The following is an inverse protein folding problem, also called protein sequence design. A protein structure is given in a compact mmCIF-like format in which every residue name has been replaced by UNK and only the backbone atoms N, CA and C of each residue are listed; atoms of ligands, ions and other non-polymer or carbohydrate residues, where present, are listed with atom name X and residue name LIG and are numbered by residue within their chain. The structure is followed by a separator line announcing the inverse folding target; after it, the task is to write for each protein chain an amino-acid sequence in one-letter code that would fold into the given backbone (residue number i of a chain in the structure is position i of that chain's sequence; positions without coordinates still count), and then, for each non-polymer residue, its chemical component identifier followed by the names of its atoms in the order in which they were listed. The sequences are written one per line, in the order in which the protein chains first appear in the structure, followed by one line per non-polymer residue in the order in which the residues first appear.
data_IF_617412858447
#
_entry.id   IF_617412858447
#
_cell.length_a   1.000
_cell.length_b   1.000
_cell.length_c   1.000
_cell.angle_alpha   90.00
_cell.angle_beta   90.00
_cell.angle_gamma   90.00
#
_symmetry.space_group_name_H-M   'P 1'
#
loop_
_entity.id
_entity.type
_entity.pdbx_description
1 polymer ?
#
# COMPACT_ATOMS: atom_id res chain seq x y z
N UNK A 1 -7.75 5.03 32.35
CA UNK A 1 -6.75 4.66 31.59
C UNK A 1 -6.78 2.89 30.53
N UNK A 2 -7.40 1.77 31.81
CA UNK A 2 -7.58 0.29 31.20
C UNK A 2 -8.83 0.42 29.81
N UNK A 3 -9.34 1.06 30.35
CA UNK A 3 -10.83 1.03 29.18
C UNK A 3 -10.84 1.78 27.67
N UNK A 4 -10.00 2.61 28.06
CA UNK A 4 -9.19 2.79 26.53
C UNK A 4 -8.38 2.12 25.84
N UNK A 5 -7.74 1.38 26.26
CA UNK A 5 -6.55 0.25 25.87
C UNK A 5 -7.59 -0.68 25.68
N UNK A 6 -8.33 -0.89 25.96
CA UNK A 6 -9.41 -2.47 25.96
C UNK A 6 -9.76 -2.55 24.38
N UNK A 7 -10.25 -0.77 23.74
CA UNK A 7 -10.98 -1.02 22.82
C UNK A 7 -9.87 -0.82 21.60
N UNK A 8 -9.24 -0.61 22.02
CA UNK A 8 -8.16 -0.81 20.91
C UNK A 8 -7.47 -1.91 19.99
N UNK A 9 -7.84 -2.86 20.96
CA UNK A 9 -7.69 -4.34 20.47
C UNK A 9 -8.61 -5.01 19.34
N UNK A 10 -9.85 -4.20 19.94
CA UNK A 10 -11.27 -4.49 19.11
C UNK A 10 -11.11 -4.14 17.84
N UNK A 11 -10.24 -3.14 17.26
CA UNK A 11 -10.09 -2.75 15.94
C UNK A 11 -8.91 -2.82 15.42
N UNK A 12 -8.28 -3.92 15.69
CA UNK A 12 -7.23 -4.85 15.17
C UNK A 12 -8.35 -5.83 14.16
N UNK A 13 -8.87 -6.56 15.30
CA UNK A 13 -9.82 -7.42 14.37
C UNK A 13 -10.56 -7.23 13.50
N UNK A 14 -11.55 -6.02 13.77
CA UNK A 14 -12.63 -5.69 12.48
C UNK A 14 -12.14 -4.68 11.57
N UNK A 15 -10.73 -4.15 11.25
CA UNK A 15 -9.82 -3.83 10.19
C UNK A 15 -10.15 -4.98 9.56
N UNK A 16 -10.01 -6.32 9.15
CA UNK A 16 -9.93 -7.39 8.73
C UNK A 16 -11.55 -7.74 8.16
N UNK A 17 -12.24 -7.40 8.58
CA UNK A 17 -13.33 -7.20 8.33
C UNK A 17 -13.79 -5.89 7.52
N UNK A 18 -13.46 -5.31 7.46
CA UNK A 18 -13.83 -3.80 6.87
C UNK A 18 -12.82 -3.95 5.49
N UNK A 19 -12.25 -4.73 5.21
CA UNK A 19 -11.67 -4.53 2.95
C UNK A 19 -12.71 -5.83 2.84
N UNK A 20 -13.71 -6.23 3.39
CA UNK A 20 -14.62 -7.13 2.70
C UNK A 20 -15.88 -6.53 2.05
N UNK A 21 -16.10 -5.68 2.82
CA UNK A 21 -17.12 -4.99 2.65
C UNK A 21 -17.60 -3.86 1.06
N UNK A 22 -16.32 -3.60 0.84
CA UNK A 22 -16.08 -2.21 -0.57
C UNK A 22 -16.06 -3.31 -1.91
N UNK A 23 -16.39 -5.07 -1.79
CA UNK A 23 -16.53 -5.50 -3.17
C UNK A 23 -16.67 -6.38 -3.17
N UNK A 24 -18.39 -6.46 -3.23
CA UNK A 24 -19.15 -7.80 -3.31
C UNK A 24 -19.85 -7.37 -5.10
N UNK A 25 -19.24 -8.20 -5.84
CA UNK A 25 -20.12 -8.82 -7.05
C UNK A 25 -20.14 -10.34 -7.40
N UNK A 26 -21.62 -10.74 -7.78
CA UNK A 26 -21.43 -12.10 -7.73
C UNK A 26 -20.77 -12.93 -8.84
N UNK A 27 -20.02 -13.84 -8.91
CA UNK A 27 -19.52 -14.92 -9.87
C UNK A 27 -18.73 -16.12 -9.47
N UNK A 28 -19.63 -17.04 -10.20
CA UNK A 28 -18.81 -18.24 -9.49
C UNK A 28 -17.79 -19.01 -10.00
N UNK A 29 -17.02 -19.67 -8.98
CA UNK A 29 -15.32 -20.64 -8.81
C UNK A 29 -15.52 -21.01 -10.33
N UNK A 30 -14.22 -20.51 -10.51
CA UNK A 30 -13.30 -20.77 -11.89
C UNK A 30 -11.85 -22.05 -11.21
N UNK A 31 -11.88 -23.14 -12.10
CA UNK A 31 -11.04 -23.96 -11.80
C UNK A 31 -9.80 -23.29 -11.78
N UNK A 32 -8.46 -23.92 -11.06
CA UNK A 32 -7.07 -23.34 -11.43
C UNK A 32 -6.67 -23.89 -12.96
N UNK A 33 -7.07 -24.83 -14.06
CA UNK A 33 -7.35 -25.29 -15.04
C UNK A 33 -7.95 -24.33 -15.92
N UNK A 34 -8.63 -23.71 -15.63
CA UNK A 34 -9.12 -22.91 -16.32
C UNK A 34 -8.68 -21.41 -16.28
N UNK A 35 -7.65 -20.96 -15.55
CA UNK A 35 -7.34 -19.73 -15.18
C UNK A 35 -5.75 -20.16 -16.01
N UNK A 36 -5.19 -21.27 -15.73
CA UNK A 36 -3.99 -21.20 -16.22
C UNK A 36 -4.19 -21.04 -17.91
N UNK A 37 -5.03 -21.67 -18.69
CA UNK A 37 -5.52 -21.75 -19.96
C UNK A 37 -5.92 -20.23 -20.16
N UNK A 38 -6.85 -19.66 -19.40
CA UNK A 38 -6.68 -18.08 -19.63
C UNK A 38 -5.96 -17.26 -19.94
N UNK A 39 -5.01 -17.19 -18.91
CA UNK A 39 -3.73 -16.44 -19.06
C UNK A 39 -2.57 -16.83 -20.05
N UNK A 40 -2.49 -18.40 -20.55
CA UNK A 40 -1.98 -18.59 -21.72
C UNK A 40 -2.44 -18.03 -23.02
N UNK A 41 -3.82 -18.21 -22.85
CA UNK A 41 -4.67 -17.23 -24.03
C UNK A 41 -4.61 -15.86 -24.23
N UNK A 42 -4.38 -15.22 -23.06
CA UNK A 42 -4.26 -13.56 -23.12
C UNK A 42 -2.63 -13.82 -23.51
N UNK A 43 -2.06 -13.75 -22.64
CA UNK A 43 -0.54 -13.84 -22.90
C UNK A 43 -0.07 -13.79 -24.73
N UNK A 44 -0.79 -15.15 -25.23
CA UNK A 44 -0.63 -15.38 -26.31
C UNK A 44 -1.18 -14.28 -27.75
N UNK A 45 -2.56 -14.00 -27.30
CA UNK A 45 -3.19 -12.72 -27.96
C UNK A 45 -2.63 -11.63 -27.57
N UNK A 46 -1.77 -11.06 -26.57
CA UNK A 46 -1.17 -9.86 -26.29
C UNK A 46 0.01 -9.74 -27.03
N UNK A 47 0.95 -11.05 -27.04
CA UNK A 47 2.31 -11.07 -28.03
C UNK A 47 1.59 -10.73 -29.83
N UNK A 48 0.73 -11.69 -29.96
CA UNK A 48 0.11 -11.61 -31.52
C UNK A 48 -0.35 -10.27 -31.61
N UNK A 49 -0.84 -9.54 -30.93
CA UNK A 49 -1.24 -8.00 -31.05
C UNK A 49 0.12 -7.23 -31.37
N UNK A 50 0.97 -7.25 -30.08
CA UNK A 50 2.09 -6.79 -30.04
C UNK A 50 2.82 -6.87 -31.30
N UNK A 51 2.99 -7.97 -31.80
CA UNK A 51 3.92 -8.60 -33.04
C UNK A 51 3.75 -8.22 -34.04
N UNK A 52 1.75 -7.46 -34.66
CA UNK A 52 1.00 -7.55 -35.90
C UNK A 52 1.28 -6.14 -35.76
N UNK A 53 1.43 -5.17 -34.74
CA UNK A 53 1.45 -4.07 -34.17
C UNK A 53 3.33 -3.78 -34.94
N UNK A 54 3.91 -4.60 -34.40
CA UNK A 54 5.54 -4.18 -34.71
C UNK A 54 6.04 -4.47 -36.20
N UNK A 55 4.98 -5.48 -37.08
CA UNK A 55 5.38 -5.56 -38.44
C UNK A 55 4.84 -4.28 -38.79
N UNK A 56 3.57 -3.91 -38.49
CA UNK A 56 3.05 -2.60 -39.31
C UNK A 56 3.84 -1.63 -38.90
N UNK A 57 4.81 -1.31 -37.68
CA UNK A 57 5.49 0.00 -37.94
C UNK A 57 6.59 -0.17 -38.57
N UNK A 58 7.47 -1.51 -38.69
CA UNK A 58 8.42 -1.83 -39.29
C UNK A 58 7.94 -1.54 -41.38
N UNK A 59 6.71 -1.86 -41.52
CA UNK A 59 6.34 -1.65 -43.22
C UNK A 59 5.98 0.11 -42.81
N UNK A 60 5.55 1.03 -42.20
CA UNK A 60 5.83 2.24 -42.07
C UNK A 60 7.50 2.58 -42.05
N UNK A 61 8.06 2.61 -40.99
CA UNK A 61 9.47 2.76 -41.17
C UNK A 61 9.75 2.24 -42.39
N UNK A 62 10.05 1.04 -43.31
CA UNK A 62 10.68 0.63 -44.57
C UNK A 62 9.88 2.00 -45.26
N UNK A 63 8.49 2.14 -45.31
CA UNK A 63 8.23 3.34 -46.62
C UNK A 63 9.00 4.31 -46.11
N UNK A 64 9.05 5.14 -44.86
CA UNK A 64 9.54 6.36 -44.44
C UNK A 64 11.45 6.02 -44.78
N UNK A 65 11.74 5.02 -44.77
CA UNK A 65 12.97 4.86 -45.29
C UNK A 65 13.41 4.81 -46.80
N UNK A 66 12.84 4.21 -47.35
CA UNK A 66 12.65 3.89 -48.43
C UNK A 66 12.56 5.66 -49.54
N UNK A 67 11.75 6.49 -48.54
CA UNK A 67 11.67 8.20 -49.26
C UNK A 67 13.01 8.89 -48.77
N UNK A 68 13.44 8.37 -47.71
CA UNK A 68 14.78 9.43 -47.07
C UNK A 68 16.27 9.39 -47.52
N UNK A 69 16.26 7.95 -48.71
CA UNK A 69 17.45 7.33 -49.52
C UNK A 69 17.60 7.67 -50.45
N UNK A 70 17.48 8.48 -50.57
CA UNK A 70 17.43 9.45 -52.26
C UNK A 70 18.58 11.01 -51.92
N UNK A 71 18.21 11.38 -50.55
CA UNK A 71 19.01 12.45 -50.00
C UNK A 71 19.62 12.20 -49.00
N UNK A 72 21.19 12.31 -48.92
CA UNK A 72 22.20 12.97 -48.46
C UNK A 72 23.24 11.47 -47.21
N UNK A 73 23.71 10.95 -47.95
CA UNK A 73 25.27 10.16 -47.25
C UNK A 73 26.07 11.13 -46.40
N UNK A 74 25.66 10.72 -44.91
CA UNK A 74 26.82 10.74 -43.82
C UNK A 74 25.84 10.86 -42.40
N UNK A 75 25.39 9.79 -42.00
CA UNK A 75 25.71 9.99 -40.35
C UNK A 75 24.76 8.88 -40.12
N UNK A 76 25.06 7.80 -39.14
CA UNK A 76 24.55 6.55 -38.89
C UNK A 76 23.36 7.02 -37.65
N UNK A 77 22.07 6.62 -37.96
CA UNK A 77 20.58 6.61 -37.38
C UNK A 77 20.62 5.52 -36.70
N UNK A 78 21.58 4.90 -35.65
CA UNK A 78 21.51 3.75 -35.12
C UNK A 78 20.77 3.77 -33.78
N UNK A 79 20.48 5.52 -33.04
CA UNK A 79 20.28 5.79 -31.69
C UNK A 79 18.96 6.37 -31.57
N UNK A 80 18.47 6.42 -32.88
CA UNK A 80 16.55 6.04 -32.39
C UNK A 80 15.99 5.02 -32.75
N UNK A 81 16.27 3.91 -32.97
CA UNK A 81 15.47 2.40 -33.09
C UNK A 81 16.58 1.93 -31.69
N UNK A 82 17.72 1.83 -31.39
CA UNK A 82 17.76 1.91 -29.96
C UNK A 82 17.11 2.25 -28.62
N UNK A 83 16.71 3.29 -29.46
CA UNK A 83 15.96 4.20 -27.60
C UNK A 83 14.61 3.77 -28.30
N UNK A 84 13.97 3.19 -29.18
CA UNK A 84 12.66 3.12 -29.41
C UNK A 84 12.85 1.37 -28.86
N UNK A 85 13.26 0.75 -29.04
CA UNK A 85 13.63 -0.26 -28.90
C UNK A 85 13.86 -0.57 -27.33
N UNK A 86 14.61 0.32 -26.32
CA UNK A 86 14.72 0.45 -25.17
C UNK A 86 13.12 0.60 -24.62
N UNK A 87 12.64 1.68 -25.07
CA UNK A 87 11.58 2.31 -24.39
C UNK A 87 9.60 1.06 -24.45
N UNK A 88 10.11 0.33 -25.86
CA UNK A 88 9.78 -0.57 -25.88
C UNK A 88 9.69 -1.97 -24.78
N UNK A 89 10.92 -2.41 -24.36
CA UNK A 89 11.49 -3.06 -23.64
C UNK A 89 11.16 -2.84 -22.11
N UNK A 90 11.33 -1.82 -21.80
CA UNK A 90 11.11 -0.95 -20.36
C UNK A 90 9.28 -1.04 -20.48
N UNK A 91 8.19 -0.54 -21.53
CA UNK A 91 7.14 -0.55 -21.34
C UNK A 91 6.34 -1.36 -20.88
N UNK A 92 6.89 -2.73 -21.15
CA UNK A 92 6.40 -4.15 -21.38
C UNK A 92 6.21 -4.42 -19.94
N UNK A 93 7.16 -4.35 -18.97
CA UNK A 93 7.26 -5.04 -17.61
C UNK A 93 6.20 -4.24 -16.29
N UNK A 94 5.53 -2.93 -16.96
CA UNK A 94 4.41 -2.70 -16.27
C UNK A 94 2.68 -3.05 -16.05
N UNK A 95 2.37 -3.66 -17.71
CA UNK A 95 1.70 -4.69 -17.68
C UNK A 95 1.30 -5.73 -17.03
N UNK A 96 2.55 -6.80 -17.10
CA UNK A 96 2.29 -8.24 -16.48
C UNK A 96 2.11 -7.76 -14.99
N UNK A 97 2.80 -7.16 -14.39
CA UNK A 97 2.52 -6.67 -12.73
C UNK A 97 1.09 -5.99 -12.80
N UNK A 98 0.47 -6.15 -13.10
CA UNK A 98 -1.25 -5.17 -12.99
C UNK A 98 -1.81 -6.44 -12.69
N UNK A 99 -1.92 -7.34 -13.65
CA UNK A 99 -2.59 -8.81 -13.64
C UNK A 99 -2.11 -9.44 -12.53
N UNK A 100 -1.14 -9.71 -12.14
CA UNK A 100 -1.14 -10.15 -10.98
C UNK A 100 -0.95 -10.30 -10.06
N UNK A 101 -1.01 -8.90 -9.72
CA UNK A 101 -1.57 -8.63 -8.53
C UNK A 101 -3.08 -8.71 -7.95
N UNK A 102 -3.78 -8.13 -9.54
CA UNK A 102 -5.02 -8.19 -9.70
C UNK A 102 -5.67 -9.86 -9.12
N UNK A 103 -5.18 -10.92 -9.49
CA UNK A 103 -4.98 -12.43 -9.19
C UNK A 103 -5.12 -12.66 -7.43
N UNK A 104 -3.79 -12.13 -7.11
CA UNK A 104 -3.60 -12.06 -5.79
C UNK A 104 -4.92 -11.26 -5.11
N UNK A 105 -5.64 -10.35 -5.48
CA UNK A 105 -6.37 -9.73 -4.46
C UNK A 105 -7.96 -10.51 -4.68
N UNK A 106 -7.93 -11.31 -5.92
CA UNK A 106 -9.02 -12.14 -6.31
C UNK A 106 -9.12 -13.27 -4.72
N UNK A 107 -7.66 -14.07 -5.13
CA UNK A 107 -7.40 -14.60 -4.36
C UNK A 107 -7.67 -14.39 -2.63
N UNK A 108 -7.48 -13.13 -2.00
CA UNK A 108 -7.58 -12.69 -0.61
C UNK A 108 -9.28 -12.58 -0.49
N UNK A 109 -10.03 -11.87 -1.91
CA UNK A 109 -11.64 -11.95 -1.41
C UNK A 109 -11.92 -13.25 -1.33
N UNK A 110 -11.57 -14.42 -1.65
CA UNK A 110 -11.69 -16.13 -1.85
C UNK A 110 -11.27 -16.35 -0.56
N UNK A 111 -10.66 -15.90 -0.17
CA UNK A 111 -9.90 -16.44 1.66
C UNK A 111 -9.41 -17.99 1.27
N UNK A 112 -8.52 -17.69 0.00
CA UNK A 112 -7.44 -18.60 -0.75
C UNK A 112 -6.32 -18.08 -0.38
N UNK A 113 -5.72 -18.52 0.97
CA UNK A 113 -4.75 -17.59 1.53
C UNK A 113 -3.23 -18.38 0.69
N UNK A 114 -3.47 -19.65 0.59
CA UNK A 114 -2.53 -20.52 -0.31
C UNK A 114 -2.17 -19.98 -1.93
N UNK A 115 -3.08 -19.57 -2.55
CA UNK A 115 -3.04 -19.10 -3.69
C UNK A 115 -2.43 -17.36 -3.62
N UNK A 116 -3.11 -16.76 -2.52
CA UNK A 116 -2.56 -15.54 -2.40
C UNK A 116 -0.44 -15.51 -1.74
N UNK A 117 -0.51 -16.56 -1.07
CA UNK A 117 0.69 -16.60 -0.63
C UNK A 117 1.70 -16.67 -1.94
N UNK A 118 1.29 -17.61 -3.05
CA UNK A 118 1.91 -18.09 -3.97
C UNK A 118 2.21 -16.92 -4.94
N UNK A 119 1.05 -16.39 -5.26
CA UNK A 119 1.17 -15.15 -6.07
C UNK A 119 1.89 -14.15 -5.57
N UNK A 120 1.51 -13.58 -3.91
CA UNK A 120 2.45 -12.54 -3.35
C UNK A 120 3.91 -12.69 -3.64
N UNK A 121 4.15 -13.83 -3.02
CA UNK A 121 6.04 -14.09 -2.62
C UNK A 121 6.86 -13.25 -3.80
N UNK A 122 6.67 -13.63 -5.43
CA UNK A 122 7.50 -13.80 -6.45
C UNK A 122 7.50 -11.85 -6.19
N UNK A 123 6.13 -11.35 -6.40
CA UNK A 123 5.63 -10.11 -6.45
C UNK A 123 6.94 -9.44 -5.26
N UNK A 124 6.88 -9.89 -4.03
CA UNK A 124 7.17 -8.97 -2.84
C UNK A 124 8.82 -9.15 -3.33
N UNK A 125 9.44 -10.36 -3.41
CA UNK A 125 10.78 -10.45 -3.74
C UNK A 125 11.03 -9.91 -4.82
N UNK A 126 10.32 -9.06 -5.97
CA UNK A 126 10.69 -8.39 -6.93
C UNK A 126 10.45 -6.80 -6.58
N UNK A 127 10.40 -6.46 -5.18
CA UNK A 127 10.54 -5.77 -4.55
C UNK A 127 8.77 -4.50 -4.56
N UNK A 128 7.73 -4.87 -5.08
CA UNK A 128 6.57 -4.49 -5.18
C UNK A 128 6.13 -4.30 -3.58
N UNK A 129 5.81 -3.23 -3.00
CA UNK A 129 5.78 -2.73 -1.89
C UNK A 129 4.41 -3.19 -1.30
N UNK A 130 3.28 -2.90 -2.61
CA UNK A 130 2.12 -3.54 -1.58
C UNK A 130 1.96 -4.84 -1.81
N UNK A 131 2.59 -5.35 -2.39
CA UNK A 131 3.30 -7.22 -2.21
C UNK A 131 3.61 -7.43 -0.64
N UNK A 132 4.84 -6.57 -0.58
CA UNK A 132 5.49 -6.62 0.67
C UNK A 132 3.89 -6.71 1.78
N UNK A 133 4.00 -5.61 1.39
CA UNK A 133 2.99 -5.02 2.78
C UNK A 133 1.86 -6.45 3.14
N UNK A 134 0.94 -7.25 1.98
CA UNK A 134 0.22 -8.17 2.41
C UNK A 134 1.26 -9.09 2.56
N UNK A 135 2.28 -9.76 2.49
CA UNK A 135 3.16 -10.76 2.48
C UNK A 135 3.39 -10.15 4.17
N UNK A 136 3.52 -9.22 4.87
CA UNK A 136 3.35 -9.15 6.14
C UNK A 136 2.51 -9.22 7.20
N UNK A 137 1.58 -8.79 6.35
CA UNK A 137 0.06 -8.85 6.71
C UNK A 137 -0.12 -10.55 6.98
N UNK A 138 -0.06 -11.39 6.07
CA UNK A 138 0.20 -12.91 6.14
C UNK A 138 0.74 -13.24 7.08
N UNK A 139 2.33 -12.87 7.35
CA UNK A 139 2.83 -13.73 8.36
C UNK A 139 2.27 -12.75 9.57
N UNK A 140 1.91 -11.59 9.77
CA UNK A 140 1.43 -11.45 10.99
C UNK A 140 -0.05 -12.43 11.95
N UNK A 141 -0.94 -12.13 10.59
CA UNK A 141 -2.17 -12.63 11.12
C UNK A 141 -1.63 -14.69 10.70
N UNK A 142 -0.96 -15.18 10.44
CA UNK A 142 -0.97 -16.54 10.43
C UNK A 142 -1.68 -16.76 9.07
N UNK A 143 -2.35 -16.07 7.70
CA UNK A 143 -2.76 -16.16 6.79
C UNK A 143 -1.83 -17.52 5.96
N UNK A 144 -2.72 -18.67 5.28
CA UNK A 144 -1.89 -19.26 4.82
C UNK A 144 -0.60 -20.33 5.38
N UNK A 145 -0.32 -20.01 6.83
CA UNK A 145 1.26 -20.70 7.36
C UNK A 145 1.28 -19.90 8.40
N UNK A 146 2.06 -20.39 9.23
CA UNK A 146 1.96 -20.17 11.21
C UNK A 146 2.46 -18.70 10.83
N UNK A 147 1.67 -18.03 12.32
CA UNK A 147 2.51 -16.62 12.70
C UNK A 147 3.55 -17.19 12.58
N UNK A 148 4.23 -15.48 12.04
CA UNK A 148 5.33 -15.00 12.23
C UNK A 148 5.82 -13.55 12.47
N UNK A 149 5.64 -13.04 13.25
CA UNK A 149 5.57 -11.48 13.67
C UNK A 149 7.67 -10.67 13.39
N UNK A 150 8.24 -12.22 13.17
CA UNK A 150 9.52 -11.38 12.69
C UNK A 150 9.68 -10.84 11.19
N UNK A 151 9.04 -12.59 10.61
CA UNK A 151 8.94 -12.50 8.67
C UNK A 151 8.12 -11.09 8.66
N UNK A 152 6.56 -10.76 9.43
CA UNK A 152 5.87 -9.88 9.75
C UNK A 152 6.47 -8.32 9.64
N UNK A 153 7.81 -8.00 10.43
CA UNK A 153 8.54 -6.57 10.38
C UNK A 153 9.22 -6.75 9.74
N UNK A 154 10.11 -8.23 8.75
CA UNK A 154 11.15 -7.56 7.96
C UNK A 154 10.14 -7.01 6.46
N UNK A 155 8.71 -7.81 6.03
CA UNK A 155 8.14 -7.26 4.95
C UNK A 155 7.50 -5.89 5.20
N UNK A 156 7.37 -5.90 6.15
CA UNK A 156 6.87 -4.37 6.72
C UNK A 156 7.45 -3.45 6.53
N UNK A 157 8.79 -3.54 7.13
CA UNK A 157 9.69 -2.48 6.88
C UNK A 157 10.55 -2.10 5.22
N UNK A 158 10.67 -3.75 4.36
CA UNK A 158 10.42 -3.08 2.94
C UNK A 158 9.38 -2.09 2.45
N UNK A 159 8.40 -2.42 2.41
CA UNK A 159 7.27 -1.90 1.71
C UNK A 159 7.33 -0.53 2.59
N UNK A 160 7.66 -0.31 3.72
CA UNK A 160 7.48 1.28 4.68
C UNK A 160 9.01 2.26 4.41
N UNK A 161 9.77 1.52 4.06
CA UNK A 161 10.89 2.07 3.40
C UNK A 161 10.64 2.54 2.00
N UNK A 162 10.00 2.27 1.55
CA UNK A 162 8.97 2.55 -0.18
C UNK A 162 8.04 3.80 -0.20
N UNK A 163 7.59 4.01 0.66
CA UNK A 163 6.41 5.20 1.37
C UNK A 163 5.41 4.46 1.61
N UNK A 164 5.01 3.11 1.50
CA UNK A 164 3.37 2.55 2.11
C UNK A 164 3.34 2.90 3.60
N UNK A 165 2.16 3.90 3.36
CA UNK A 165 1.53 4.43 4.64
C UNK A 165 1.14 3.31 5.63
N UNK A 166 0.49 2.53 5.21
CA UNK A 166 -0.06 1.30 5.61
C UNK A 166 1.21 0.13 6.45
N UNK A 167 2.06 0.08 5.63
CA UNK A 167 2.94 -1.03 6.44
C UNK A 167 3.81 0.14 7.06
N UNK A 168 4.38 1.51 7.17
CA UNK A 168 4.69 2.02 8.32
C UNK A 168 3.70 2.36 9.21
N UNK A 169 2.40 2.38 9.28
CA UNK A 169 1.25 2.01 10.48
C UNK A 169 1.73 0.84 11.16
N UNK A 170 1.80 0.18 10.41
CA UNK A 170 1.79 -1.49 10.82
C UNK A 170 2.82 -2.23 11.81
N UNK A 171 4.27 -1.19 10.98
CA UNK A 171 5.73 -0.72 11.67
C UNK A 171 5.42 -0.21 13.07
N UNK A 172 4.41 0.65 13.30
CA UNK A 172 4.35 1.42 14.54
C UNK A 172 3.69 0.71 15.24
N UNK A 173 3.20 -0.25 14.92
CA UNK A 173 2.05 -1.09 15.68
C UNK A 173 3.14 -2.30 16.84
N UNK A 174 3.66 -2.72 15.86
CA UNK A 174 4.94 -3.93 15.87
C UNK A 174 5.92 -3.15 16.92
N UNK A 175 6.35 -2.07 16.59
CA UNK A 175 7.18 -1.40 17.64
C UNK A 175 6.65 -1.38 18.57
N UNK A 176 5.07 -0.85 18.96
CA UNK A 176 4.62 -0.17 20.16
C UNK A 176 3.98 -1.61 21.19
N UNK A 177 3.77 -2.66 20.47
CA UNK A 177 4.07 -3.63 21.50
C UNK A 177 4.52 -4.77 21.66
N UNK A 178 6.11 -4.52 21.03
CA UNK A 178 7.13 -5.23 20.48
C UNK A 178 6.64 -6.90 20.08
N UNK A 179 5.95 -6.78 18.60
CA UNK A 179 5.52 -8.02 18.36
C UNK A 179 7.19 -7.84 17.53
N UNK A 180 7.46 -9.30 17.38
CA UNK A 180 8.86 -9.18 16.37
C UNK A 180 10.01 -9.33 16.30
N UNK A 181 9.70 -7.82 17.15
CA UNK A 181 11.16 -6.93 17.65
C UNK A 181 10.33 -6.66 19.09
N UNK A 182 12.02 -5.99 19.59
CA UNK A 182 12.10 -5.21 21.49
C UNK A 182 10.53 -4.14 21.18
N UNK A 183 10.00 -4.02 22.06
CA UNK A 183 9.07 -2.69 22.18
C UNK A 183 10.28 -1.62 22.34
N UNK A 184 9.53 -0.84 21.14
CA UNK A 184 10.47 0.65 21.09
C UNK A 184 9.39 1.82 20.79
N UNK A 185 8.93 2.83 22.07
CA UNK A 185 8.14 3.93 21.65
C UNK A 185 8.61 4.98 20.70
N UNK A 186 10.03 5.19 20.86
CA UNK A 186 10.21 6.53 19.81
C UNK A 186 10.18 5.56 18.19
N UNK A 187 10.37 4.69 18.29
CA UNK A 187 10.37 3.92 16.65
C UNK A 187 9.17 3.58 16.46
N UNK A 188 8.01 3.77 17.41
CA UNK A 188 6.50 3.56 16.78
C UNK A 188 6.46 4.86 16.55
N UNK A 189 6.39 5.77 17.69
CA UNK A 189 6.20 7.31 16.98
C UNK A 189 6.48 7.56 15.51
N UNK A 190 8.01 7.51 15.21
CA UNK A 190 8.27 7.72 14.33
C UNK A 190 7.90 7.36 13.26
N UNK A 191 7.67 5.90 12.97
CA UNK A 191 6.88 5.39 12.08
C UNK A 191 5.65 5.36 11.81
N UNK A 192 4.71 6.01 12.81
CA UNK A 192 3.09 6.83 12.74
C UNK A 192 3.22 7.65 12.75
N UNK A 193 4.15 8.77 12.30
CA UNK A 193 4.04 10.14 12.33
C UNK A 193 4.46 9.82 11.03
N UNK A 194 5.42 9.40 10.23
CA UNK A 194 5.32 9.50 8.84
C UNK A 194 3.78 8.68 8.25
N UNK A 195 3.28 7.92 8.40
CA UNK A 195 2.05 7.51 7.78
C UNK A 195 0.85 8.44 8.60
N UNK A 196 0.77 8.99 9.16
CA UNK A 196 0.34 10.05 9.64
C UNK A 196 0.29 11.70 9.01
N UNK A 197 1.65 11.66 8.87
CA UNK A 197 1.72 12.88 7.52
C UNK A 197 1.31 12.56 6.18
N UNK A 198 1.13 11.26 5.45
CA UNK A 198 0.93 10.78 4.33
C UNK A 198 -1.08 11.18 4.47
N UNK A 199 -1.61 11.40 5.64
CA UNK A 199 -3.06 11.57 5.46
C UNK A 199 -3.37 9.74 6.41
N UNK A 200 -3.24 8.75 6.58
CA UNK A 200 -3.36 7.72 7.00
C UNK A 200 -4.54 7.74 8.42
N UNK A 201 -5.64 7.75 8.31
CA UNK A 201 -7.22 8.02 9.38
C UNK A 201 -6.47 7.04 10.81
N UNK A 202 -5.87 5.80 10.19
CA UNK A 202 -5.50 4.83 11.22
C UNK A 202 -4.21 5.29 12.17
N UNK A 203 -2.97 5.60 11.43
CA UNK A 203 -1.93 6.21 12.05
C UNK A 203 -2.49 7.71 12.43
N UNK A 204 -3.17 8.79 12.03
CA UNK A 204 -3.42 9.52 12.39
C UNK A 204 -3.92 9.56 14.17
N UNK A 205 -5.11 8.29 14.08
CA UNK A 205 -5.58 8.34 15.22
C UNK A 205 -4.36 7.50 16.54
N UNK A 206 -3.74 6.59 16.14
CA UNK A 206 -2.51 6.09 16.92
C UNK A 206 -1.83 7.23 17.66
N UNK A 207 -1.17 8.50 16.51
CA UNK A 207 -0.41 9.20 16.63
C UNK A 207 -0.98 10.39 17.80
N UNK A 208 -2.00 10.37 17.86
CA UNK A 208 -3.16 11.17 18.60
C UNK A 208 -2.97 10.43 20.06
N UNK A 209 -3.26 9.10 20.54
CA UNK A 209 -2.56 8.38 21.45
C UNK A 209 -1.69 8.11 22.06
N UNK A 210 -0.63 8.45 21.11
CA UNK A 210 0.98 8.27 21.52
C UNK A 210 0.77 9.63 22.19
N UNK A 211 0.69 10.95 21.45
CA UNK A 211 0.31 12.40 21.96
C UNK A 211 -0.30 12.53 23.59
N UNK A 212 -0.96 11.91 23.52
CA UNK A 212 -2.07 11.78 24.79
C UNK A 212 -1.62 11.08 25.80
N UNK A 213 -0.94 10.10 25.59
CA UNK A 213 -0.36 8.83 26.80
C UNK A 213 0.91 9.56 27.09
N UNK A 214 2.09 10.33 25.98
CA UNK A 214 3.38 10.50 26.49
C UNK A 214 4.45 9.20 26.17
N UNK A 215 3.81 8.51 25.56
CA UNK A 215 4.66 6.99 24.84
C UNK A 215 5.37 7.47 23.81
N UNK A 216 6.54 7.48 23.96
CA UNK A 216 7.48 7.54 23.21
C UNK A 216 8.38 9.10 22.44
N UNK A 217 6.94 10.15 23.19
CA UNK A 217 6.89 11.44 22.71
C UNK A 217 6.59 12.19 23.68
N UNK A 218 6.62 13.57 24.20
CA UNK A 218 6.23 14.41 25.03
C UNK A 218 4.78 14.24 25.05
N UNK A 219 3.83 14.69 26.13
CA UNK A 219 2.33 14.34 26.28
C UNK A 219 2.13 16.23 25.51
N UNK A 220 1.10 16.14 24.95
CA UNK A 220 0.53 17.11 24.21
C UNK A 220 -0.93 17.07 23.79
N UNK A 221 -1.81 17.62 24.54
CA UNK A 221 -3.12 17.34 24.35
C UNK A 221 -4.09 18.22 23.28
N UNK A 222 -3.14 19.15 22.49
CA UNK A 222 -3.42 19.94 21.69
C UNK A 222 -2.84 19.51 20.35
N UNK A 223 -1.75 18.63 20.06
CA UNK A 223 -1.22 18.02 19.19
C UNK A 223 -2.11 16.57 19.37
N UNK A 224 -2.55 15.87 20.40
CA UNK A 224 -3.42 14.47 20.69
C UNK A 224 -5.01 15.58 19.98
N UNK A 225 -5.61 16.01 20.33
CA UNK A 225 -6.71 16.31 19.67
C UNK A 225 -7.03 17.08 18.34
N UNK A 226 -5.46 17.56 17.74
CA UNK A 226 -5.53 18.01 16.27
C UNK A 226 -5.75 16.91 15.14
N UNK A 227 -5.06 15.95 15.65
CA UNK A 227 -4.60 14.20 15.10
C UNK A 227 -5.98 13.24 15.24
N UNK A 228 -6.47 13.61 16.41
CA UNK A 228 -8.58 12.76 16.43
C UNK A 228 -8.96 13.71 15.32
N UNK A 229 -9.19 14.83 15.35
CA UNK A 229 -9.80 15.46 14.51
C UNK A 229 -9.38 15.33 12.88
N UNK A 230 -8.70 15.43 12.41
CA UNK A 230 -7.89 14.85 11.22
C UNK A 230 -8.48 13.51 11.07
N UNK A 231 -8.54 12.45 11.78
CA UNK A 231 -8.25 11.12 11.78
C UNK A 231 -10.33 10.77 11.83
N UNK A 232 -11.01 11.90 12.81
CA UNK A 232 -12.67 11.21 12.87
C UNK A 232 -12.98 12.43 11.77
N UNK A 233 -12.42 13.58 11.05
CA UNK A 233 -13.14 14.49 9.38
C UNK A 233 -12.78 12.81 8.01
N UNK A 234 -12.56 11.53 8.33
CA UNK A 234 -12.03 10.40 7.47
C UNK A 234 -13.30 9.33 8.28
N UNK A 235 -13.89 9.71 9.13
CA UNK A 235 -14.91 8.45 9.65
C UNK A 235 -14.29 7.67 10.29
N UNK A 236 -13.56 8.00 11.43
CA UNK A 236 -12.60 7.29 12.00
C UNK A 236 -13.10 7.59 13.82
N UNK A 237 -14.36 6.43 13.77
CA UNK A 237 -15.23 6.71 15.32
C UNK A 237 -14.48 6.58 16.41
N UNK A 238 -13.49 5.98 16.30
CA UNK A 238 -12.91 6.00 18.08
C UNK A 238 -11.99 7.34 18.19
N UNK A 239 -11.46 7.95 16.83
CA UNK A 239 -11.08 9.13 17.04
C UNK A 239 -11.91 10.42 17.76
N UNK A 240 -13.06 10.22 16.50
CA UNK A 240 -14.26 11.48 17.36
C UNK A 240 -14.53 11.18 18.69
N UNK A 241 -14.52 10.19 19.26
CA UNK A 241 -15.08 9.63 20.50
C UNK A 241 -13.82 10.13 22.07
N UNK A 242 -12.76 9.88 21.44
CA UNK A 242 -11.27 10.05 22.13
C UNK A 242 -11.51 11.85 21.90
N UNK A 243 -11.10 12.45 20.97
CA UNK A 243 -11.66 14.02 21.13
C UNK A 243 -12.37 14.37 22.08
N UNK A 244 -13.83 14.27 21.28
CA UNK A 244 -14.79 14.83 22.28
C UNK A 244 -14.59 14.59 23.34
N UNK A 245 -14.36 13.52 24.53
CA UNK A 245 -13.70 13.16 25.80
C UNK A 245 -12.64 14.69 25.92
N UNK A 246 -11.28 14.50 25.17
CA UNK A 246 -9.99 15.32 25.33
C UNK A 246 -10.64 16.78 25.49
N UNK A 247 -11.40 17.17 24.69
CA UNK A 247 -12.05 18.64 24.67
C UNK A 247 -12.57 18.87 25.91
N UNK A 248 -13.68 17.95 26.63
CA UNK A 248 -14.14 18.22 28.12
C UNK A 248 -12.65 18.56 29.07
N UNK A 249 -11.20 17.95 28.97
CA UNK A 249 -10.39 18.76 30.11
C UNK A 249 -9.54 19.69 28.99
N UNK A 250 -9.90 20.49 28.15
CA UNK A 250 -9.32 21.67 27.93
C UNK A 250 -10.32 22.53 27.58
N UNK A 251 -9.10 23.85 27.48
CA UNK A 251 -10.01 25.02 27.93
C UNK A 251 -9.76 25.70 26.26
N UNK A 252 -11.03 26.52 26.04
CA UNK A 252 -11.15 26.39 24.76
C UNK A 252 -10.21 27.46 23.56
N UNK A 253 -9.33 27.86 24.37
CA UNK A 253 -8.47 28.45 23.55
C UNK A 253 -7.28 27.15 23.42
N UNK A 254 -7.32 26.12 23.70
CA UNK A 254 -6.31 25.47 23.32
C UNK A 254 -7.26 24.43 22.40
N UNK A 255 -8.38 24.12 22.41
CA UNK A 255 -9.23 23.66 21.40
C UNK A 255 -9.46 24.07 19.98
N UNK A 256 -9.45 26.07 20.20
CA UNK A 256 -9.44 26.60 19.34
C UNK A 256 -8.27 26.84 18.11
N UNK A 257 -6.98 26.97 19.05
CA UNK A 257 -5.66 26.19 18.75
C UNK A 257 -5.51 24.94 17.56
N UNK A 258 -6.16 23.60 18.22
CA UNK A 258 -6.05 22.49 17.64
C UNK A 258 -7.16 22.46 16.55
N UNK A 259 -7.75 23.21 16.34
CA UNK A 259 -8.80 23.07 15.51
C UNK A 259 -8.21 24.00 14.09
N UNK A 260 -7.32 24.93 14.41
CA UNK A 260 -6.54 25.84 13.25
C UNK A 260 -5.62 25.27 13.02
N UNK A 261 -4.54 24.35 13.45
CA UNK A 261 -3.92 23.45 13.38
C UNK A 261 -4.30 22.36 12.38
N UNK A 262 -5.33 21.67 12.47
CA UNK A 262 -6.23 20.86 11.70
C UNK A 262 -6.54 21.27 10.60
N UNK A 263 -7.43 22.55 10.39
CA UNK A 263 -7.89 23.46 9.32
C UNK A 263 -6.49 23.92 8.34
N UNK A 264 -5.71 24.15 8.94
CA UNK A 264 -4.26 24.03 7.95
C UNK A 264 -3.43 23.03 7.56
N UNK A 265 -3.66 22.18 8.06
CA UNK A 265 -2.76 20.83 8.01
C UNK A 265 -3.06 20.40 6.18
N UNK A 266 -1.87 19.66 5.54
CA UNK A 266 -1.99 18.95 4.39
C UNK A 266 -1.08 17.92 4.69
N UNK A 267 -1.43 17.03 3.82
CA UNK A 267 -0.88 15.55 3.34
C UNK A 267 0.81 16.10 3.19
N UNK A 268 1.36 15.58 3.60
CA UNK A 268 2.89 15.30 2.54
C UNK A 268 2.70 14.46 1.22
#
# INVERSE_FOLDING_TARGET
MRKLYLESNIVSHKVSHKLSETYRGPRAPLSVDDLTARNAVRTSAVFCIKLKLFERFLAVLRRSFKIRYSYCMNTKPLTPVLLFCFLFLFSSSSVAFADDFKDALDAFDREDYETLYKLTLPLAEKGNAKAQYILGGMYSEGLGGPQDYKEAVKWYRLAAEQGDAKAQYHLGVVYHFGRGVPQDYKEAVKWSKIAAEQGLAEAQYNLGLMYYSGEGIPQDYILAYMWWNLSSSQGQKSARKNRDILEEEMTQQQVEKAQEMARSWKPK
#
